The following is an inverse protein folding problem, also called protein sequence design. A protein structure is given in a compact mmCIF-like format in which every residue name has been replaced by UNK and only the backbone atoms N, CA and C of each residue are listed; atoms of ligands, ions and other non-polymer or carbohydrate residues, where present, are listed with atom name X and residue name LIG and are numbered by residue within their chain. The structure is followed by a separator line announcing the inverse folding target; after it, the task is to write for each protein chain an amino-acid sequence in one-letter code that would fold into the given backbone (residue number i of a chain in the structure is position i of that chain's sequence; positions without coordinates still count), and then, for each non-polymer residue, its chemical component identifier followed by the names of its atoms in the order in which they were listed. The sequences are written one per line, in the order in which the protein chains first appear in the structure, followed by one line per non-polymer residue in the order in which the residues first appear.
data_IF_573731679386
#
_entry.id   IF_573731679386
#
_cell.length_a   1.000
_cell.length_b   1.000
_cell.length_c   1.000
_cell.angle_alpha   90.00
_cell.angle_beta   90.00
_cell.angle_gamma   90.00
#
_symmetry.space_group_name_H-M   'P 1'
#
loop_
_entity.id
_entity.type
_entity.pdbx_description
1 polymer ?
#
# COMPACT_ATOMS: atom_id res chain seq x y z
N UNK A 1 36.80 28.59 39.96
CA UNK A 1 35.88 28.51 38.39
C UNK A 1 36.23 26.80 38.26
N UNK A 2 35.70 25.77 37.88
CA UNK A 2 34.96 25.17 37.56
C UNK A 2 35.22 25.40 36.27
N UNK A 3 35.43 24.12 36.20
CA UNK A 3 34.74 23.24 34.99
C UNK A 3 34.91 21.80 35.05
N UNK A 4 33.55 21.31 35.68
CA UNK A 4 33.22 20.01 35.27
C UNK A 4 33.86 18.75 34.98
N UNK A 5 33.44 17.51 35.67
CA UNK A 5 33.70 16.68 35.62
C UNK A 5 31.95 15.82 34.66
N UNK A 6 32.68 15.40 33.73
CA UNK A 6 31.62 14.73 32.35
C UNK A 6 32.42 13.47 31.56
N UNK A 7 33.31 12.77 32.61
CA UNK A 7 33.93 11.77 31.67
C UNK A 7 32.62 10.38 31.79
N UNK A 8 32.53 9.99 30.19
CA UNK A 8 31.54 8.75 29.89
C UNK A 8 30.16 8.61 30.59
N UNK A 9 29.02 9.30 30.33
CA UNK A 9 27.79 8.70 29.49
C UNK A 9 27.49 9.17 28.74
N UNK A 10 28.44 8.37 26.90
CA UNK A 10 26.97 8.02 26.18
C UNK A 10 27.28 6.52 26.84
N UNK A 11 25.83 6.32 27.12
CA UNK A 11 25.25 5.40 26.88
C UNK A 11 25.26 4.44 25.78
N UNK A 12 25.94 3.40 25.17
CA UNK A 12 25.82 2.89 24.20
C UNK A 12 24.75 2.11 24.09
N UNK A 13 23.66 2.51 23.38
CA UNK A 13 22.10 1.89 23.29
C UNK A 13 22.88 0.61 22.60
N UNK A 14 22.66 -0.25 23.30
CA UNK A 14 22.83 -1.69 23.54
C UNK A 14 21.58 -2.55 22.66
N UNK A 15 21.51 -2.28 21.12
CA UNK A 15 20.80 -2.91 21.03
C UNK A 15 21.19 -4.09 20.93
N UNK A 16 20.44 -4.55 21.75
CA UNK A 16 20.28 -6.04 22.00
C UNK A 16 20.19 -6.81 20.98
N UNK A 17 21.16 -8.08 20.69
CA UNK A 17 21.78 -9.10 19.67
C UNK A 17 21.73 -8.58 18.49
N UNK A 18 21.94 -8.04 17.58
CA UNK A 18 22.09 -7.96 16.09
C UNK A 18 21.30 -9.75 15.30
N UNK A 19 19.96 -9.38 15.28
CA UNK A 19 19.08 -10.08 14.56
C UNK A 19 19.64 -9.41 12.95
N UNK A 20 20.77 -9.88 12.48
CA UNK A 20 20.24 -9.69 10.66
C UNK A 20 19.03 -10.41 10.27
N UNK A 21 18.21 -9.42 9.71
CA UNK A 21 16.41 -10.01 9.19
C UNK A 21 17.10 -10.67 8.18
N UNK A 22 17.48 -12.20 8.48
CA UNK A 22 17.85 -13.05 7.43
C UNK A 22 16.02 -13.10 6.42
N UNK A 23 16.08 -12.71 4.83
CA UNK A 23 14.89 -13.19 4.45
C UNK A 23 14.17 -14.16 4.80
N UNK A 24 13.25 -14.23 5.68
CA UNK A 24 12.34 -15.32 5.92
C UNK A 24 11.95 -15.90 4.39
N UNK A 25 11.36 -17.17 4.87
CA UNK A 25 10.92 -17.85 3.31
C UNK A 25 9.86 -17.15 3.01
N UNK A 26 8.81 -16.26 3.83
CA UNK A 26 7.93 -15.94 3.33
C UNK A 26 8.03 -14.88 2.57
N UNK A 27 8.48 -14.08 2.97
CA UNK A 27 9.25 -12.74 1.79
C UNK A 27 10.08 -13.00 1.05
N UNK A 28 10.90 -14.62 0.65
CA UNK A 28 11.45 -15.16 -0.42
C UNK A 28 10.01 -15.18 -1.25
N UNK A 29 9.52 -15.96 -0.64
CA UNK A 29 8.36 -16.03 -1.69
C UNK A 29 7.57 -15.17 -2.02
N UNK A 30 7.02 -14.39 -1.17
CA UNK A 30 6.09 -12.96 -1.87
C UNK A 30 7.29 -12.03 -2.63
N UNK A 31 8.52 -12.06 -2.69
CA UNK A 31 9.23 -11.67 -3.37
C UNK A 31 9.81 -12.04 -4.41
N UNK A 32 9.52 -13.16 -5.01
CA UNK A 32 9.34 -13.92 -6.11
C UNK A 32 7.95 -13.90 -6.84
N UNK A 33 6.78 -14.25 -5.82
CA UNK A 33 5.40 -13.78 -6.68
C UNK A 33 5.50 -12.38 -7.61
N UNK A 34 6.37 -11.38 -6.63
CA UNK A 34 6.17 -10.39 -7.10
C UNK A 34 7.05 -9.76 -8.63
N UNK A 35 7.87 -10.31 -8.53
CA UNK A 35 8.66 -10.54 -9.65
C UNK A 35 8.59 -11.42 -10.55
N UNK A 36 7.82 -12.32 -10.95
CA UNK A 36 6.95 -13.01 -11.73
C UNK A 36 5.74 -12.58 -12.26
N UNK A 37 4.91 -11.89 -11.83
CA UNK A 37 3.74 -11.14 -11.81
C UNK A 37 4.16 -10.39 -13.20
N UNK A 38 3.14 -10.68 -14.14
CA UNK A 38 2.79 -9.68 -15.51
C UNK A 38 2.72 -8.16 -15.47
N UNK A 39 3.08 -7.92 -15.66
CA UNK A 39 2.82 -6.51 -16.09
C UNK A 39 1.46 -6.45 -16.97
N UNK A 40 0.48 -5.92 -16.64
CA UNK A 40 -1.05 -5.94 -16.71
C UNK A 40 -1.76 -4.64 -17.14
N UNK A 41 -2.75 -3.91 -17.79
CA UNK A 41 -3.77 -2.74 -17.70
C UNK A 41 -5.10 -3.58 -17.23
N UNK A 42 -5.58 -2.90 -15.84
CA UNK A 42 -6.97 -3.19 -15.94
C UNK A 42 -8.08 -1.97 -15.79
N UNK A 43 -9.08 -2.46 -16.90
CA UNK A 43 -10.01 -1.07 -17.36
C UNK A 43 -11.18 -1.36 -15.54
N UNK A 44 -11.08 -1.94 -14.82
CA UNK A 44 -11.84 -1.67 -13.70
C UNK A 44 -11.73 -0.73 -13.04
N UNK A 45 -11.19 0.38 -13.03
CA UNK A 45 -10.97 1.27 -12.23
C UNK A 45 -12.45 2.37 -13.28
N UNK A 46 -11.64 2.01 -14.49
CA UNK A 46 -12.25 3.16 -15.91
C UNK A 46 -13.58 3.06 -15.90
N UNK A 47 -14.09 1.36 -15.87
CA UNK A 47 -15.29 0.88 -15.71
C UNK A 47 -16.03 1.75 -14.62
N UNK A 48 -16.13 1.76 -13.40
CA UNK A 48 -16.53 1.96 -12.22
C UNK A 48 -16.64 3.08 -11.93
N UNK A 49 -15.54 3.97 -12.47
CA UNK A 49 -15.82 5.52 -12.42
C UNK A 49 -16.65 6.22 -13.82
N UNK A 50 -16.81 5.67 -14.87
CA UNK A 50 -17.76 5.89 -15.68
C UNK A 50 -19.13 5.03 -15.37
N UNK A 51 -19.09 4.02 -14.92
CA UNK A 51 -20.45 4.00 -14.26
C UNK A 51 -21.24 4.91 -13.23
N UNK A 52 -19.93 5.44 -12.02
CA UNK A 52 -20.26 6.65 -11.24
C UNK A 52 -20.64 7.91 -11.99
N UNK A 53 -20.30 8.49 -12.80
CA UNK A 53 -20.53 8.95 -13.52
C UNK A 53 -21.43 9.89 -14.66
N UNK A 54 -22.06 8.43 -15.38
CA UNK A 54 -23.80 8.05 -15.86
C UNK A 54 -24.77 7.95 -15.35
N UNK A 55 -24.35 8.13 -13.41
CA UNK A 55 -25.49 7.98 -12.86
C UNK A 55 -26.25 8.79 -12.25
N UNK A 56 -27.84 9.63 -12.17
CA UNK A 56 -28.20 11.02 -11.59
C UNK A 56 -27.90 11.33 -10.39
N UNK A 57 -26.60 11.15 -9.64
CA UNK A 57 -26.28 11.30 -8.13
C UNK A 57 -25.05 12.64 -8.67
N UNK A 58 -25.52 13.83 -9.28
CA UNK A 58 -24.63 14.66 -9.75
C UNK A 58 -24.89 16.13 -9.40
N UNK A 59 -26.27 16.27 -7.89
CA UNK A 59 -26.92 17.31 -7.92
C UNK A 59 -25.34 17.97 -6.52
N UNK A 60 -24.08 17.73 -6.70
CA UNK A 60 -22.78 17.90 -5.63
C UNK A 60 -22.18 18.55 -6.45
N UNK A 61 -21.06 19.87 -5.66
CA UNK A 61 -20.04 20.39 -5.83
C UNK A 61 -18.84 19.49 -6.78
N UNK A 62 -17.94 19.77 -7.64
CA UNK A 62 -16.90 19.23 -8.24
C UNK A 62 -16.25 18.50 -7.70
N UNK A 63 -15.41 19.16 -6.23
CA UNK A 63 -14.77 18.64 -5.31
C UNK A 63 -15.92 17.31 -4.31
N UNK A 64 -16.96 17.25 -4.22
CA UNK A 64 -17.65 16.39 -3.36
C UNK A 64 -17.87 15.15 -4.42
N UNK A 65 -18.45 16.01 -5.79
CA UNK A 65 -18.63 14.75 -6.62
C UNK A 65 -17.60 13.76 -7.02
N UNK A 66 -15.73 14.23 -6.74
CA UNK A 66 -14.92 13.55 -6.93
C UNK A 66 -14.63 12.60 -5.56
N UNK A 67 -15.04 12.62 -4.40
CA UNK A 67 -14.95 12.46 -3.11
C UNK A 67 -16.17 11.36 -3.50
N UNK A 68 -17.18 11.23 -4.11
CA UNK A 68 -17.95 10.68 -3.84
C UNK A 68 -17.99 9.21 -4.83
N UNK A 69 -17.71 9.84 -6.09
CA UNK A 69 -16.43 8.91 -7.14
C UNK A 69 -15.31 8.03 -6.53
N UNK A 70 -14.67 8.51 -5.60
CA UNK A 70 -14.34 7.92 -4.97
C UNK A 70 -14.25 7.11 -4.02
N UNK A 71 -15.25 6.93 -3.27
CA UNK A 71 -16.26 6.59 -2.32
C UNK A 71 -16.76 5.35 -3.04
N UNK A 72 -17.21 5.27 -4.22
CA UNK A 72 -18.47 4.21 -5.36
C UNK A 72 -16.65 3.35 -5.49
N UNK A 73 -15.53 4.00 -5.87
CA UNK A 73 -15.07 2.99 -6.30
C UNK A 73 -13.99 2.12 -5.25
N UNK A 74 -13.92 2.72 -4.03
CA UNK A 74 -13.24 1.80 -3.29
C UNK A 74 -14.65 0.66 -2.56
N UNK A 75 -15.94 0.76 -2.59
CA UNK A 75 -17.08 0.15 -2.23
C UNK A 75 -17.17 -0.67 -3.10
N UNK A 76 -16.62 -0.73 -4.66
CA UNK A 76 -16.82 -1.88 -5.80
C UNK A 76 -15.67 -2.49 -6.56
N UNK A 77 -14.64 -2.29 -6.04
CA UNK A 77 -13.26 -2.69 -6.56
C UNK A 77 -13.02 -4.17 -5.76
N UNK A 78 -12.26 -4.98 -6.73
CA UNK A 78 -12.26 -6.21 -6.41
C UNK A 78 -10.52 -5.74 -5.89
N UNK A 79 -10.53 -6.50 -4.06
CA UNK A 79 -9.93 -6.63 -3.58
C UNK A 79 -8.75 -8.17 -3.48
N UNK A 80 -8.03 -7.52 -3.80
CA UNK A 80 -6.82 -8.67 -3.69
C UNK A 80 -6.31 -9.07 -2.04
N UNK A 81 -6.42 -10.36 -1.85
CA UNK A 81 -4.92 -10.49 -0.43
C UNK A 81 -4.55 -11.75 -0.72
N UNK A 82 -3.19 -11.39 -1.17
CA UNK A 82 -2.24 -12.84 -1.51
C UNK A 82 -1.91 -13.97 -0.35
N UNK A 83 -1.51 -15.23 -0.48
CA UNK A 83 -1.21 -16.00 0.26
C UNK A 83 -0.20 -15.49 1.12
N UNK A 84 -0.04 -15.46 2.60
CA UNK A 84 1.70 -15.56 3.23
C UNK A 84 1.45 -13.56 3.32
N UNK A 85 0.39 -12.16 3.16
CA UNK A 85 0.59 -11.35 2.82
C UNK A 85 0.19 -10.87 4.63
N UNK A 86 1.39 -9.88 4.77
CA UNK A 86 0.19 -9.33 6.34
C UNK A 86 0.37 -7.78 5.55
N UNK A 87 0.98 -6.85 4.94
CA UNK A 87 0.79 -5.87 4.55
C UNK A 87 -0.37 -5.96 3.21
N UNK A 88 -1.43 -6.06 2.94
CA UNK A 88 -2.40 -6.07 1.80
C UNK A 88 -2.66 -4.49 1.20
N UNK A 89 -2.77 -4.40 -0.04
CA UNK A 89 -3.31 -3.28 -0.62
C UNK A 89 -2.89 -3.09 -1.88
N UNK A 90 -3.75 -3.91 -2.93
CA UNK A 90 -3.25 -3.76 -4.45
C UNK A 90 -3.51 -2.74 -5.40
N UNK A 91 -2.85 -2.27 -5.89
CA UNK A 91 -3.77 -1.08 -6.67
C UNK A 91 -4.82 -1.22 -7.97
N UNK A 92 -4.51 -2.21 -8.45
CA UNK A 92 -5.79 -3.10 -9.23
C UNK A 92 -6.08 -4.65 -8.56
N UNK A 93 -6.38 -5.06 -9.59
CA UNK A 93 -7.29 -6.54 -9.21
C UNK A 93 -6.30 -7.38 -8.91
N UNK A 94 -4.99 -7.32 -9.40
CA UNK A 94 -3.64 -7.96 -9.46
C UNK A 94 -2.38 -7.78 -9.16
N UNK A 95 -1.38 -7.92 -8.63
CA UNK A 95 0.04 -7.80 -8.90
C UNK A 95 0.58 -7.09 -10.22
N UNK A 96 1.21 -5.84 -9.85
CA UNK A 96 1.62 -5.14 -11.53
C UNK A 96 0.23 -5.12 -12.39
N UNK A 97 -0.89 -5.11 -12.16
CA UNK A 97 -1.81 -4.93 -13.10
C UNK A 97 -2.58 -3.17 -12.56
N UNK A 98 -1.84 -2.42 -13.76
CA UNK A 98 -2.45 -1.03 -13.50
C UNK A 98 -3.01 -0.61 -14.03
N UNK A 99 -4.27 0.12 -12.92
CA UNK A 99 -5.73 1.02 -13.35
C UNK A 99 -5.50 1.90 -14.46
N UNK A 100 -6.47 1.79 -15.45
CA UNK A 100 -6.87 3.18 -16.59
C UNK A 100 -7.75 3.56 -15.64
#
# INVERSE_FOLDING_TARGET
MALVACRGIIHPYTHAEGRQMAMTDRVARLRQQSLDANATLSAERAKLVTQFYQSDRLLASVPVRRALAFQYLLDNKTIGIGAGELIVGEKGPAAKAAPT
#
